data_IF_533451303496
#
_entry.id   IF_533451303496
#
_cell.length_a   1.000
_cell.length_b   1.000
_cell.length_c   1.000
_cell.angle_alpha   90.00
_cell.angle_beta   90.00
_cell.angle_gamma   90.00
#
_symmetry.space_group_name_H-M   'P 1'
#
loop_
_entity.id
_entity.type
_entity.pdbx_description
1 polymer ?
#
# COMPACT_ATOMS: atom_id res chain seq x y z
N UNK A 1 69.78 -1.23 4.31
CA UNK A 1 68.78 -1.63 5.20
C UNK A 1 67.66 -0.85 5.17
N UNK A 2 66.60 -0.81 5.51
CA UNK A 2 65.46 -0.35 4.50
C UNK A 2 64.56 -0.15 5.75
N UNK A 3 64.29 0.92 6.78
CA UNK A 3 63.57 0.79 7.99
C UNK A 3 61.77 1.06 7.43
N UNK A 4 60.93 0.35 8.14
CA UNK A 4 59.61 1.08 7.78
C UNK A 4 59.10 2.45 7.85
N UNK A 5 59.95 3.33 8.65
CA UNK A 5 59.44 4.58 8.39
C UNK A 5 60.24 5.04 7.17
N UNK A 6 61.01 4.82 6.63
CA UNK A 6 60.99 5.29 5.36
C UNK A 6 60.97 4.54 3.87
N UNK A 7 59.53 3.73 4.39
CA UNK A 7 58.85 3.17 3.20
C UNK A 7 57.61 4.37 3.45
N UNK A 8 57.25 4.31 4.65
CA UNK A 8 55.74 5.53 4.81
C UNK A 8 56.15 6.52 3.95
N UNK A 9 57.84 7.29 4.00
CA UNK A 9 57.53 8.67 3.91
C UNK A 9 58.09 8.57 2.08
N UNK A 10 57.53 7.58 1.71
CA UNK A 10 57.93 7.65 0.16
C UNK A 10 56.49 8.23 -0.73
N UNK A 11 56.14 8.81 -1.80
CA UNK A 11 55.15 9.73 -2.38
C UNK A 11 54.52 8.38 -2.87
N UNK A 12 54.54 7.20 -2.89
CA UNK A 12 53.81 6.66 -3.15
C UNK A 12 52.46 6.07 -2.17
N UNK A 13 52.70 6.54 -1.00
CA UNK A 13 51.48 5.86 0.09
C UNK A 13 51.72 7.49 0.59
N UNK A 14 51.74 8.40 0.08
CA UNK A 14 51.57 9.67 0.87
C UNK A 14 49.89 9.54 1.21
N UNK A 15 48.95 8.85 0.86
CA UNK A 15 47.78 8.98 0.84
C UNK A 15 47.20 8.12 2.06
N UNK A 16 48.08 7.40 2.62
CA UNK A 16 47.28 6.31 3.67
C UNK A 16 48.07 6.88 5.09
N UNK A 17 46.76 6.58 5.82
CA UNK A 17 46.72 7.35 7.30
C UNK A 17 46.92 5.91 8.22
N UNK A 18 48.12 6.34 8.84
CA UNK A 18 48.50 5.48 9.89
C UNK A 18 47.34 5.35 11.18
N UNK A 19 46.96 4.41 11.40
CA UNK A 19 45.97 4.33 12.52
C UNK A 19 46.47 3.29 13.84
N UNK A 20 47.61 2.81 13.89
CA UNK A 20 48.43 2.76 15.14
C UNK A 20 49.45 3.40 15.33
N UNK A 21 49.43 4.68 15.93
CA UNK A 21 50.65 5.23 15.78
C UNK A 21 51.37 5.06 17.45
N UNK A 22 51.54 3.92 17.53
CA UNK A 22 52.19 2.74 18.77
C UNK A 22 53.05 2.01 18.10
N UNK A 23 52.83 1.74 16.88
CA UNK A 23 54.12 0.91 15.74
C UNK A 23 55.46 1.34 16.11
N UNK A 24 56.18 0.21 16.13
CA UNK A 24 57.82 0.00 16.22
C UNK A 24 58.12 0.46 14.68
N UNK A 25 58.38 1.98 14.16
CA UNK A 25 58.48 2.04 12.47
C UNK A 25 60.15 1.94 12.45
N UNK A 26 61.04 1.72 13.53
CA UNK A 26 62.40 1.53 13.82
C UNK A 26 62.62 -0.12 12.76
N UNK A 27 61.85 -1.09 12.54
CA UNK A 27 62.35 -2.35 12.67
C UNK A 27 62.92 -2.27 10.91
N UNK A 28 64.08 -2.83 10.88
CA UNK A 28 64.41 -3.48 9.63
C UNK A 28 63.58 -4.31 9.01
N UNK A 29 63.54 -3.79 7.16
CA UNK A 29 62.70 -4.30 6.53
C UNK A 29 63.50 -5.25 5.44
N UNK A 30 63.83 -6.68 6.17
CA UNK A 30 65.22 -7.40 5.05
C UNK A 30 64.94 -7.64 3.93
N UNK A 31 63.18 -7.89 3.32
CA UNK A 31 62.68 -8.15 1.65
C UNK A 31 61.34 -7.13 1.29
N UNK A 32 61.48 -6.61 0.79
CA UNK A 32 60.00 -6.19 0.36
C UNK A 32 59.64 -7.16 -1.26
N UNK A 33 59.40 -8.29 -0.69
CA UNK A 33 58.93 -9.42 -1.86
C UNK A 33 57.25 -8.44 -2.28
N UNK A 34 57.00 -8.08 -3.51
CA UNK A 34 56.16 -7.99 -4.33
C UNK A 34 55.40 -9.03 -4.72
N UNK A 35 55.27 -10.25 -4.14
CA UNK A 35 54.04 -10.74 -4.71
C UNK A 35 53.94 -11.97 -3.77
N UNK A 36 52.77 -12.00 -3.10
CA UNK A 36 52.10 -12.70 -2.40
C UNK A 36 51.13 -12.79 -1.57
N UNK A 37 49.94 -12.92 -2.04
CA UNK A 37 48.57 -12.58 -1.25
C UNK A 37 48.45 -13.73 0.05
N UNK A 38 49.12 -12.99 1.30
CA UNK A 38 48.94 -13.84 2.61
C UNK A 38 47.78 -13.77 3.13
N UNK A 39 46.56 -14.23 2.61
CA UNK A 39 45.14 -14.61 3.59
C UNK A 39 44.08 -14.85 2.15
N UNK A 40 45.18 -16.66 2.14
CA UNK A 40 43.48 -17.61 1.75
C UNK A 40 42.56 -17.89 2.83
N UNK A 41 41.31 -17.28 2.74
CA UNK A 41 40.43 -17.30 2.96
C UNK A 41 39.87 -18.41 2.58
N UNK A 42 39.09 -19.43 3.31
CA UNK A 42 38.56 -20.51 3.17
C UNK A 42 37.23 -19.97 3.50
N UNK A 43 36.41 -20.23 2.41
CA UNK A 43 34.78 -19.77 2.25
C UNK A 43 34.24 -20.74 2.14
N UNK A 44 32.94 -21.40 3.39
CA UNK A 44 32.30 -22.44 3.51
C UNK A 44 31.16 -22.01 2.98
N UNK A 45 30.43 -22.70 2.39
CA UNK A 45 28.86 -22.23 2.30
C UNK A 45 28.36 -23.30 3.33
N UNK A 46 27.42 -22.76 4.29
CA UNK A 46 26.71 -23.14 5.54
C UNK A 46 25.19 -23.21 4.64
N UNK A 47 24.80 -24.12 4.71
CA UNK A 47 23.73 -24.84 3.94
C UNK A 47 22.10 -24.52 5.01
N UNK A 48 21.53 -24.03 4.54
CA UNK A 48 20.37 -23.25 5.18
C UNK A 48 19.27 -23.52 4.81
N UNK A 49 17.40 -23.78 4.84
CA UNK A 49 16.83 -24.03 4.32
C UNK A 49 16.20 -22.62 4.10
N UNK A 50 16.75 -22.04 3.21
CA UNK A 50 16.45 -20.47 2.67
C UNK A 50 17.46 -19.88 1.82
N UNK A 51 17.02 -18.70 1.08
CA UNK A 51 17.14 -18.15 0.18
C UNK A 51 18.64 -17.91 -0.28
N UNK A 52 19.08 -16.79 0.21
CA UNK A 52 20.36 -15.95 0.63
C UNK A 52 21.49 -17.03 1.08
N UNK A 53 22.39 -17.27 0.47
CA UNK A 53 23.53 -18.47 0.44
C UNK A 53 24.09 -17.26 2.11
N UNK A 54 24.53 -18.29 3.10
CA UNK A 54 25.31 -17.93 3.88
C UNK A 54 27.05 -17.98 4.10
N UNK A 55 28.04 -17.42 3.67
CA UNK A 55 29.66 -18.49 3.72
C UNK A 55 29.96 -18.06 5.33
N UNK A 56 31.04 -18.81 5.78
CA UNK A 56 31.65 -19.07 6.40
C UNK A 56 33.11 -18.68 6.00
N UNK A 57 33.95 -17.40 6.39
CA UNK A 57 35.21 -17.04 5.87
C UNK A 57 35.92 -17.36 7.27
N UNK A 58 36.89 -17.91 6.49
CA UNK A 58 38.21 -18.33 7.74
C UNK A 58 39.49 -17.52 6.92
N UNK A 59 39.87 -17.13 7.81
CA UNK A 59 41.11 -16.39 7.39
C UNK A 59 42.55 -16.95 8.22
N UNK A 60 43.44 -17.07 7.24
CA UNK A 60 44.76 -18.09 7.74
C UNK A 60 44.38 -19.42 7.71
N UNK A 61 44.14 -20.21 7.00
CA UNK A 61 43.57 -21.22 6.93
C UNK A 61 44.57 -22.32 6.73
N UNK A 62 45.73 -21.96 6.18
CA UNK A 62 47.36 -22.52 6.19
C UNK A 62 47.60 -22.98 7.50
N UNK A 63 47.34 -22.27 8.73
CA UNK A 63 47.40 -22.82 10.43
C UNK A 63 46.55 -23.77 11.12
N UNK A 64 45.57 -23.95 9.99
CA UNK A 64 44.75 -24.99 10.59
C UNK A 64 45.55 -26.73 10.52
N UNK A 65 45.47 -27.56 11.43
CA UNK A 65 45.76 -28.68 11.65
C UNK A 65 44.90 -29.64 11.17
N UNK A 66 45.22 -30.60 9.78
CA UNK A 66 44.45 -31.46 9.33
C UNK A 66 44.64 -32.80 10.82
N UNK A 67 44.07 -33.54 11.18
CA UNK A 67 42.12 -33.19 10.60
C UNK A 67 40.85 -32.80 11.36
N UNK A 68 41.75 -32.72 12.68
CA UNK A 68 40.47 -31.86 14.21
C UNK A 68 40.57 -30.01 13.42
N UNK A 69 41.00 -29.64 12.95
CA UNK A 69 40.73 -28.68 11.92
C UNK A 69 38.93 -28.77 11.26
N UNK A 70 39.30 -29.39 10.08
CA UNK A 70 38.10 -29.93 9.20
C UNK A 70 36.99 -30.28 10.04
N UNK A 71 37.22 -31.09 10.78
CA UNK A 71 35.80 -31.80 11.31
C UNK A 71 35.68 -30.56 12.39
N UNK A 72 36.16 -29.35 12.94
CA UNK A 72 35.75 -28.40 13.86
C UNK A 72 34.88 -27.58 12.70
N UNK A 73 35.01 -26.92 11.58
CA UNK A 73 35.16 -26.04 10.80
C UNK A 73 33.59 -26.85 10.76
N UNK A 74 33.57 -28.02 10.38
CA UNK A 74 32.07 -28.94 9.60
C UNK A 74 31.60 -29.06 11.14
N UNK A 75 31.84 -29.11 12.53
CA UNK A 75 30.59 -28.86 13.65
C UNK A 75 30.50 -27.10 13.41
N UNK A 76 31.31 -26.65 13.15
CA UNK A 76 30.65 -24.73 13.52
C UNK A 76 29.78 -24.92 12.62
N UNK A 77 30.06 -25.35 11.03
CA UNK A 77 28.85 -25.03 9.64
C UNK A 77 27.69 -25.77 10.39
N UNK A 78 27.11 -26.72 10.55
CA UNK A 78 26.40 -27.48 11.59
C UNK A 78 25.36 -26.45 12.55
N UNK A 79 26.58 -26.12 13.25
CA UNK A 79 26.14 -25.42 14.46
C UNK A 79 25.40 -23.81 13.89
N UNK A 80 26.54 -23.70 13.07
CA UNK A 80 25.93 -21.68 12.90
C UNK A 80 24.30 -22.30 11.66
N UNK A 81 24.23 -23.11 10.95
CA UNK A 81 22.99 -23.49 10.33
C UNK A 81 22.14 -24.13 11.31
N UNK A 82 21.83 -24.37 12.16
CA UNK A 82 20.97 -24.43 13.41
C UNK A 82 20.67 -23.22 14.12
N UNK A 83 21.57 -22.49 14.22
CA UNK A 83 21.14 -21.29 15.22
C UNK A 83 21.03 -19.88 13.68
N UNK A 84 21.01 -20.00 13.04
CA UNK A 84 20.62 -19.09 11.73
C UNK A 84 19.27 -19.94 11.79
N UNK A 85 18.98 -21.02 11.49
CA UNK A 85 17.36 -21.51 11.48
C UNK A 85 16.45 -21.30 12.60
N UNK A 86 17.02 -21.51 13.85
CA UNK A 86 16.60 -21.40 14.63
C UNK A 86 15.98 -19.64 15.03
N UNK A 87 17.20 -18.84 14.29
CA UNK A 87 16.68 -17.11 14.68
C UNK A 87 15.48 -16.80 13.71
N UNK A 88 15.67 -17.25 12.02
CA UNK A 88 14.60 -17.35 11.32
C UNK A 88 13.06 -17.90 12.08
N UNK A 89 13.22 -19.05 12.38
CA UNK A 89 12.08 -19.40 13.29
C UNK A 89 11.77 -18.43 14.19
N UNK A 90 12.38 -17.49 14.96
CA UNK A 90 12.42 -17.19 16.24
C UNK A 90 11.67 -15.75 15.85
N UNK A 91 12.03 -15.39 14.65
CA UNK A 91 11.32 -14.06 13.64
C UNK A 91 9.89 -14.12 13.09
N UNK A 92 9.92 -15.41 12.49
CA UNK A 92 8.57 -15.71 11.80
C UNK A 92 7.59 -15.99 13.07
N UNK A 93 7.88 -16.05 14.06
CA UNK A 93 7.28 -16.49 15.35
C UNK A 93 6.66 -15.13 15.77
N UNK A 94 7.49 -14.48 15.75
CA UNK A 94 7.06 -13.00 16.28
C UNK A 94 6.00 -11.85 14.89
N UNK A 95 6.25 -12.22 14.06
CA UNK A 95 5.66 -12.12 12.58
C UNK A 95 4.29 -12.53 12.35
N UNK A 96 4.43 -13.99 12.91
CA UNK A 96 2.99 -14.41 13.23
C UNK A 96 1.82 -13.85 14.38
N UNK A 97 3.03 -13.72 15.29
CA UNK A 97 2.21 -12.36 16.64
C UNK A 97 1.61 -11.05 16.63
N UNK A 98 2.52 -10.63 15.31
CA UNK A 98 1.99 -9.27 14.56
C UNK A 98 0.74 -9.58 14.15
N UNK A 99 0.65 -10.36 13.35
CA UNK A 99 -0.92 -10.63 12.43
C UNK A 99 -1.67 -11.39 13.18
N UNK A 100 -1.35 -12.25 13.98
CA UNK A 100 -2.93 -12.15 14.91
C UNK A 100 -2.99 -10.77 15.53
N UNK A 101 -2.14 -10.40 16.33
CA UNK A 101 -2.83 -9.14 17.29
C UNK A 101 -3.32 -8.12 16.32
N UNK A 102 -3.03 -8.13 14.68
CA UNK A 102 -4.31 -6.94 13.61
C UNK A 102 -5.29 -7.92 13.12
N UNK A 103 -4.95 -8.68 13.28
CA UNK A 103 -6.33 -9.88 13.05
C UNK A 103 -7.44 -9.62 14.02
N UNK A 104 -7.14 -9.44 15.33
CA UNK A 104 -7.71 -9.22 16.94
C UNK A 104 -8.60 -7.56 16.76
N UNK A 105 -7.80 -6.64 16.44
CA UNK A 105 -8.16 -5.37 15.96
C UNK A 105 -9.41 -5.68 14.80
N UNK A 106 -8.99 -6.20 13.90
CA UNK A 106 -10.11 -6.31 12.50
C UNK A 106 -11.50 -6.54 12.68
N UNK A 107 -11.38 -7.91 13.82
CA UNK A 107 -12.16 -8.62 14.08
C UNK A 107 -12.84 -8.33 15.41
N UNK A 108 -12.82 -7.06 16.33
CA UNK A 108 -12.83 -6.77 17.53
C UNK A 108 -14.52 -6.26 17.21
N UNK A 109 -15.03 -6.34 16.53
CA UNK A 109 -16.90 -5.83 16.19
C UNK A 109 -17.51 -7.38 15.88
N UNK A 110 -16.83 -8.48 15.76
CA UNK A 110 -17.51 -9.69 14.71
C UNK A 110 -17.99 -10.94 15.68
N UNK A 111 -16.52 -10.78 16.71
CA UNK A 111 -16.81 -12.31 17.31
C UNK A 111 -16.23 -11.18 19.02
N UNK A 112 -17.39 -11.55 20.17
CA UNK A 112 -17.20 -11.33 21.39
C UNK A 112 -16.38 -11.79 22.10
N UNK A 113 -14.83 -11.42 21.69
CA UNK A 113 -13.36 -11.98 22.17
C UNK A 113 -12.48 -11.56 22.80
N UNK A 114 -12.61 -10.09 22.98
CA UNK A 114 -12.10 -8.59 23.44
C UNK A 114 -12.25 -7.62 23.60
N UNK A 115 -12.63 -7.17 24.49
CA UNK A 115 -12.78 -5.58 25.42
C UNK A 115 -12.32 -4.83 24.63
N UNK A 116 -12.12 -3.58 24.40
CA UNK A 116 -11.30 -2.44 23.86
C UNK A 116 -10.21 -2.26 24.86
N UNK A 117 -10.41 -2.47 26.06
CA UNK A 117 -9.24 -1.90 26.89
C UNK A 117 -8.31 -3.31 27.25
N UNK A 118 -8.57 -4.64 26.53
CA UNK A 118 -8.04 -6.09 26.62
C UNK A 118 -7.25 -5.25 25.32
N UNK A 119 -7.90 -4.75 24.49
CA UNK A 119 -6.74 -4.83 23.34
C UNK A 119 -5.82 -4.10 23.59
N UNK A 120 -6.14 -2.70 24.18
CA UNK A 120 -5.55 -1.77 24.14
C UNK A 120 -3.93 -2.52 25.14
N UNK A 121 -4.30 -3.43 26.32
CA UNK A 121 -3.47 -3.68 27.04
C UNK A 121 -2.49 -4.60 26.50
N UNK A 122 -3.19 -5.49 25.46
CA UNK A 122 -2.00 -6.43 24.49
C UNK A 122 -1.22 -5.71 23.55
N UNK A 123 -2.03 -4.51 23.19
CA UNK A 123 -1.51 -3.23 22.23
C UNK A 123 -0.85 -2.85 22.60
N UNK A 124 -0.42 -2.61 24.04
CA UNK A 124 0.87 -1.55 24.51
C UNK A 124 2.87 -1.81 23.66
N UNK A 125 2.86 -3.40 23.84
CA UNK A 125 3.75 -3.94 23.30
C UNK A 125 3.98 -3.32 21.95
N UNK A 126 3.03 -3.23 20.85
CA UNK A 126 2.93 -2.90 19.70
C UNK A 126 2.91 -1.73 19.70
N UNK A 127 2.82 -0.41 20.21
CA UNK A 127 2.62 1.00 20.80
C UNK A 127 1.39 1.35 20.03
N UNK A 128 0.33 0.39 20.03
CA UNK A 128 -1.14 0.90 19.76
C UNK A 128 -1.89 1.19 20.95
N UNK A 129 -2.32 2.71 20.79
CA UNK A 129 -2.76 3.22 22.05
C UNK A 129 -4.52 3.64 21.44
N UNK A 130 -4.77 4.46 22.15
CA UNK A 130 -6.40 4.77 22.40
C UNK A 130 -5.83 6.30 21.69
N UNK A 131 -7.01 6.35 20.68
CA UNK A 131 -6.49 7.79 19.66
C UNK A 131 -7.31 7.78 19.09
N UNK A 132 -7.75 9.62 18.67
CA UNK A 132 -9.24 9.76 17.93
C UNK A 132 -9.47 9.97 16.23
N UNK A 133 -7.89 9.05 16.18
CA UNK A 133 -7.56 9.06 14.71
C UNK A 133 -6.97 7.81 13.75
N UNK A 134 -7.29 7.05 13.29
CA UNK A 134 -6.83 5.68 12.99
C UNK A 134 -7.25 5.94 10.91
N UNK A 135 -5.90 5.33 10.61
CA UNK A 135 -5.49 5.11 8.85
C UNK A 135 -5.24 3.72 8.39
N UNK A 136 -5.97 2.88 7.79
CA UNK A 136 -5.03 1.94 7.62
C UNK A 136 -4.66 2.35 5.92
N UNK A 137 -3.37 2.09 5.75
CA UNK A 137 -2.33 1.85 4.13
C UNK A 137 -2.34 0.33 4.24
N UNK A 138 -2.16 -0.14 2.85
CA UNK A 138 -1.67 -1.41 2.77
C UNK A 138 -0.94 -1.02 1.80
N UNK A 139 0.85 -1.62 1.88
CA UNK A 139 1.51 -1.46 0.38
C UNK A 139 1.85 -3.39 0.66
N UNK A 140 2.25 -2.83 -1.11
CA UNK A 140 2.58 -4.32 -2.38
C UNK A 140 3.65 -3.83 -2.42
N UNK A 141 4.42 -5.12 -3.33
CA UNK A 141 5.81 -4.85 -3.35
C UNK A 141 5.76 -5.59 -4.78
N UNK A 142 6.11 -5.42 -5.98
CA UNK A 142 6.14 -5.79 -6.86
C UNK A 142 7.36 -5.58 -7.78
N UNK A 143 8.35 -6.95 -8.53
CA UNK A 143 9.43 -6.48 -9.20
C UNK A 143 8.51 -6.34 -10.78
N UNK A 144 9.98 -5.38 -11.13
CA UNK A 144 10.00 -5.04 -12.79
C UNK A 144 9.36 -6.30 -13.72
N UNK A 145 9.97 -7.42 -13.56
CA UNK A 145 9.47 -8.88 -14.33
C UNK A 145 8.84 -9.63 -14.09
N UNK A 146 7.89 -9.10 -12.65
CA UNK A 146 6.75 -9.92 -12.60
C UNK A 146 6.95 -11.56 -11.78
N UNK A 147 6.51 -11.67 -10.74
CA UNK A 147 7.19 -13.05 -10.13
C UNK A 147 8.66 -13.08 -9.56
N UNK A 148 8.74 -13.09 -7.61
CA UNK A 148 9.84 -14.26 -7.53
C UNK A 148 9.16 -15.59 -7.89
N UNK A 149 10.19 -16.65 -8.39
CA UNK A 149 10.08 -17.89 -8.93
C UNK A 149 9.85 -18.72 -7.81
N UNK A 150 10.31 -18.74 -6.76
CA UNK A 150 10.74 -19.80 -5.34
C UNK A 150 10.11 -18.64 -4.00
N UNK A 151 8.84 -19.96 -3.35
CA UNK A 151 8.64 -19.05 -2.46
C UNK A 151 9.57 -18.49 -1.20
N UNK A 152 10.56 -19.22 -0.93
CA UNK A 152 11.52 -19.24 -0.26
C UNK A 152 12.33 -17.48 -0.30
N UNK A 153 12.18 -17.18 -1.52
CA UNK A 153 13.44 -15.82 -1.97
C UNK A 153 11.77 -14.69 -1.21
N UNK A 154 10.62 -14.58 -1.59
CA UNK A 154 10.11 -14.05 -1.34
C UNK A 154 9.65 -14.07 0.39
N UNK A 155 9.71 -14.82 1.02
CA UNK A 155 9.32 -14.95 2.49
C UNK A 155 11.00 -14.41 3.07
N UNK A 156 12.06 -14.23 2.70
CA UNK A 156 12.78 -14.08 3.04
C UNK A 156 13.28 -12.21 2.81
N UNK A 157 12.90 -12.06 1.02
CA UNK A 157 12.85 -10.68 1.10
C UNK A 157 11.81 -10.08 1.72
N UNK A 158 10.77 -10.36 1.97
CA UNK A 158 9.73 -10.45 2.72
C UNK A 158 10.28 -9.73 4.05
N UNK A 159 10.29 -10.35 4.85
CA UNK A 159 10.94 -10.31 6.32
C UNK A 159 12.14 -9.10 6.35
N UNK A 160 13.01 -9.24 5.60
CA UNK A 160 14.14 -7.56 5.08
C UNK A 160 13.14 -6.34 5.24
N UNK A 161 11.92 -6.78 4.07
CA UNK A 161 11.73 -5.44 4.24
C UNK A 161 10.75 -4.86 5.30
N UNK A 162 10.01 -6.07 5.72
CA UNK A 162 9.41 -5.66 6.57
C UNK A 162 10.09 -4.91 8.24
N UNK A 163 11.20 -5.91 8.48
CA UNK A 163 11.95 -5.23 9.56
C UNK A 163 12.83 -3.67 9.15
N UNK A 164 13.27 -3.83 7.62
CA UNK A 164 13.86 -2.32 7.10
C UNK A 164 12.46 -1.13 7.38
N UNK A 165 11.33 -1.51 6.67
CA UNK A 165 9.93 -0.65 7.02
C UNK A 165 9.85 -0.24 8.46
N UNK A 166 9.59 -1.32 9.36
CA UNK A 166 9.28 -1.30 11.07
C UNK A 166 10.50 -0.12 11.40
N UNK A 167 11.25 -0.52 11.03
CA UNK A 167 12.87 0.52 11.95
C UNK A 167 12.74 1.91 11.28
N UNK A 168 12.21 2.27 9.98
CA UNK A 168 12.05 3.73 9.47
C UNK A 168 11.07 4.55 9.66
N UNK A 169 9.96 3.44 9.82
CA UNK A 169 8.27 4.10 10.18
C UNK A 169 8.32 4.49 11.82
N UNK A 170 9.29 3.46 12.56
CA UNK A 170 9.67 3.79 13.81
C UNK A 170 9.95 5.29 14.12
N UNK A 171 11.21 5.57 13.50
CA UNK A 171 11.68 7.18 12.93
C UNK A 171 10.97 8.03 12.67
N UNK A 172 10.79 8.03 11.86
CA UNK A 172 10.16 9.14 10.56
C UNK A 172 8.65 9.29 11.52
N UNK A 173 7.64 8.55 11.19
CA UNK A 173 5.87 8.61 11.64
C UNK A 173 5.83 8.47 12.88
N UNK A 174 5.32 9.77 13.88
CA UNK A 174 5.30 9.06 15.02
C UNK A 174 3.37 8.61 15.05
N UNK A 175 3.62 7.73 15.78
CA UNK A 175 1.92 7.09 16.16
C UNK A 175 1.52 5.85 14.41
N UNK A 176 3.00 5.76 13.62
CA UNK A 176 2.21 4.75 12.92
C UNK A 176 3.10 3.04 13.29
N UNK A 177 2.13 2.27 13.36
CA UNK A 177 2.38 0.61 13.29
C UNK A 177 2.58 0.11 12.27
N UNK A 178 3.18 -0.54 12.07
CA UNK A 178 3.46 -1.45 10.81
C UNK A 178 3.01 -2.83 11.74
N UNK A 179 2.38 -3.55 10.39
CA UNK A 179 1.45 -5.49 10.76
C UNK A 179 2.10 -6.03 9.56
N UNK A 180 2.29 -7.08 9.72
CA UNK A 180 2.50 -7.86 8.51
C UNK A 180 1.04 -8.49 8.28
N UNK A 181 1.28 -8.85 6.86
CA UNK A 181 0.03 -10.12 6.03
C UNK A 181 1.20 -10.75 5.71
N UNK A 182 1.55 -11.78 5.90
CA UNK A 182 2.18 -12.89 5.67
C UNK A 182 1.29 -13.91 4.28
N UNK A 183 -0.02 -14.31 4.70
CA UNK A 183 -0.30 -15.02 3.37
C UNK A 183 -0.24 -14.12 1.97
N UNK A 184 -0.89 -12.38 2.20
CA UNK A 184 -0.56 -11.93 0.82
C UNK A 184 0.76 -11.11 0.67
N UNK A 185 1.73 -11.48 1.49
CA UNK A 185 2.93 -11.01 1.55
C UNK A 185 2.68 -9.24 1.24
N UNK A 186 1.70 -8.74 1.79
CA UNK A 186 1.33 -7.36 2.25
C UNK A 186 1.93 -6.44 3.30
N UNK A 187 2.19 -5.25 3.40
CA UNK A 187 2.50 -4.62 4.62
C UNK A 187 1.50 -3.61 5.05
N UNK A 188 1.18 -3.39 6.14
CA UNK A 188 -0.33 -2.83 6.65
C UNK A 188 0.59 -1.74 7.85
N UNK A 189 0.32 -0.46 7.23
CA UNK A 189 0.44 0.99 7.66
C UNK A 189 -0.43 1.01 8.93
N UNK A 190 -0.24 1.31 10.19
CA UNK A 190 -1.79 2.12 10.67
C UNK A 190 -1.24 3.06 11.49
N UNK A 191 -1.73 4.32 10.89
CA UNK A 191 -1.42 5.40 11.48
C UNK A 191 -2.23 5.83 12.39
N UNK A 192 -1.99 6.11 13.86
CA UNK A 192 -2.61 6.58 15.13
C UNK A 192 -3.06 8.27 14.98
N UNK A 193 -2.48 8.95 13.83
CA UNK A 193 -2.26 10.35 14.16
C UNK A 193 -2.49 11.21 12.70
N UNK A 194 -2.93 11.97 12.02
CA UNK A 194 -2.78 12.54 10.62
C UNK A 194 -1.47 13.03 10.41
N UNK A 195 -1.23 12.66 8.96
CA UNK A 195 0.39 13.30 8.89
C UNK A 195 0.42 14.27 7.54
N UNK A 196 0.62 15.45 7.30
CA UNK A 196 0.57 16.30 6.42
C UNK A 196 1.86 15.62 5.19
N UNK A 197 2.85 15.32 5.76
CA UNK A 197 4.07 15.21 5.20
C UNK A 197 4.24 13.97 4.65
N UNK A 198 2.86 12.92 4.87
CA UNK A 198 2.44 11.32 4.41
C UNK A 198 3.31 10.95 2.78
N UNK A 199 2.99 11.68 2.04
CA UNK A 199 2.84 10.88 0.67
C UNK A 199 4.55 11.43 0.58
N UNK A 200 5.57 12.27 0.67
CA UNK A 200 6.38 12.64 0.52
C UNK A 200 7.39 11.57 1.35
N UNK A 201 7.01 11.22 2.23
CA UNK A 201 7.56 9.83 3.05
C UNK A 201 7.23 8.35 2.61
N UNK A 202 5.86 8.25 2.00
CA UNK A 202 5.57 7.20 1.21
C UNK A 202 6.39 6.60 -0.26
N UNK A 203 7.03 7.89 -0.74
CA UNK A 203 7.65 8.46 -1.63
C UNK A 203 9.38 7.94 -1.88
N UNK A 204 9.29 8.53 -0.89
CA UNK A 204 11.49 8.12 -0.15
C UNK A 204 10.98 6.49 0.19
N UNK A 205 10.30 6.29 0.73
CA UNK A 205 10.88 4.77 1.05
C UNK A 205 10.82 3.79 -0.12
N UNK A 206 9.40 4.11 -1.23
CA UNK A 206 9.81 3.98 -2.95
C UNK A 206 10.60 3.70 -3.07
N UNK A 207 10.86 4.98 -3.25
CA UNK A 207 12.66 5.30 -3.84
C UNK A 207 13.74 4.83 -3.41
N UNK A 208 14.10 4.49 -2.48
CA UNK A 208 15.51 3.27 -1.48
C UNK A 208 15.19 2.30 -2.05
N UNK A 209 13.69 1.68 -1.91
CA UNK A 209 13.43 0.45 -2.05
C UNK A 209 13.60 0.13 -3.61
N UNK A 210 13.18 0.90 -4.68
CA UNK A 210 13.76 0.63 -6.03
C UNK A 210 14.89 1.04 -6.64
N UNK A 211 16.17 2.14 -5.51
CA UNK A 211 17.08 2.59 -5.73
C UNK A 211 17.93 0.83 -5.22
N UNK A 212 17.73 0.68 -4.32
CA UNK A 212 18.43 -0.59 -3.55
C UNK A 212 18.37 -2.16 -4.51
N UNK A 213 16.78 -2.52 -4.63
CA UNK A 213 16.30 -3.67 -4.82
C UNK A 213 15.84 -3.51 -5.85
N UNK A 214 15.61 -2.32 -7.20
CA UNK A 214 14.77 -2.71 -8.10
C UNK A 214 13.39 -3.27 -7.81
N UNK A 215 13.25 -3.13 -6.48
CA UNK A 215 11.53 -3.20 -6.28
C UNK A 215 10.77 -2.01 -6.55
N UNK A 216 9.58 -1.82 -6.80
CA UNK A 216 8.39 -0.91 -6.77
C UNK A 216 7.06 -1.11 -5.60
N UNK A 217 6.59 -0.16 -4.88
CA UNK A 217 6.30 -0.43 -3.96
C UNK A 217 4.86 0.54 -4.23
N UNK A 218 4.27 -0.20 -3.90
CA UNK A 218 2.38 0.90 -4.24
C UNK A 218 2.04 0.47 -2.63
N UNK A 219 0.87 1.66 -2.51
CA UNK A 219 0.66 1.79 -1.28
C UNK A 219 -1.09 2.01 -1.75
N UNK A 220 -1.63 1.57 -1.05
CA UNK A 220 -3.36 1.43 -1.01
C UNK A 220 -4.01 2.02 0.38
N UNK A 221 -4.58 3.32 0.39
CA UNK A 221 -4.83 4.53 1.16
C UNK A 221 -6.54 4.21 1.61
N UNK A 222 -6.97 3.70 3.01
CA UNK A 222 -8.54 3.93 2.93
C UNK A 222 -8.67 5.09 4.16
N UNK A 223 -9.97 5.59 4.26
CA UNK A 223 -10.58 6.49 5.03
C UNK A 223 -9.98 6.86 6.36
N UNK A 224 -9.83 7.41 6.93
CA UNK A 224 -10.04 7.83 8.36
C UNK A 224 -10.51 7.55 9.10
N UNK A 225 -10.65 6.80 10.14
CA UNK A 225 -11.77 6.57 11.25
C UNK A 225 -11.52 7.15 12.47
N UNK A 226 -12.52 7.38 13.43
CA UNK A 226 -12.08 7.92 15.15
C UNK A 226 -12.10 6.91 15.65
N UNK A 227 -12.52 5.51 15.74
CA UNK A 227 -12.53 4.49 16.50
C UNK A 227 -11.84 3.34 17.04
N UNK A 228 -11.82 2.79 17.42
CA UNK A 228 -10.73 1.06 17.18
C UNK A 228 -11.48 0.13 16.36
N UNK A 229 -12.73 0.10 16.93
CA UNK A 229 -13.81 -1.10 16.26
C UNK A 229 -14.02 -0.37 14.60
N UNK A 230 -13.95 0.76 14.05
CA UNK A 230 -14.20 0.99 12.98
C UNK A 230 -13.03 1.06 11.87
N UNK A 231 -11.52 0.32 12.66
CA UNK A 231 -10.34 -0.06 12.20
C UNK A 231 -10.45 -1.04 10.88
N UNK A 232 -11.30 -1.67 11.24
CA UNK A 232 -11.87 -2.54 9.99
C UNK A 232 -12.36 -2.05 8.89
N UNK A 233 -13.16 -0.83 8.82
CA UNK A 233 -13.59 -0.34 7.55
C UNK A 233 -12.92 0.01 6.79
N UNK A 234 -11.51 1.51 7.72
CA UNK A 234 -10.28 1.87 6.80
C UNK A 234 -9.64 0.63 6.18
N UNK A 235 -9.58 -0.67 6.79
CA UNK A 235 -8.67 -1.45 6.19
C UNK A 235 -9.54 -2.40 5.14
N UNK A 236 -10.74 -2.08 5.33
CA UNK A 236 -11.55 -2.79 3.94
C UNK A 236 -11.45 -1.85 3.23
N UNK A 237 -11.71 -0.96 2.99
CA UNK A 237 -11.46 0.09 2.09
C UNK A 237 -10.20 0.41 1.49
N UNK A 238 -9.22 -0.08 2.43
CA UNK A 238 -7.63 -0.19 1.81
C UNK A 238 -7.29 -1.03 0.97
N UNK A 239 -8.35 -2.25 1.26
CA UNK A 239 -8.28 -3.09 0.24
C UNK A 239 -9.42 -3.51 -1.00
N UNK A 240 -9.88 -2.40 -0.97
CA UNK A 240 -10.70 -1.88 -2.48
C UNK A 240 -10.19 -1.43 -3.12
N UNK A 241 -8.96 -0.65 -2.73
CA UNK A 241 -8.24 -0.09 -3.19
C UNK A 241 -7.42 -0.28 -4.02
N UNK A 242 -7.48 -1.62 -3.48
CA UNK A 242 -6.02 -1.97 -4.62
C UNK A 242 -6.84 -2.57 -6.19
N UNK A 243 -8.28 -2.42 -6.14
CA UNK A 243 -8.99 -2.93 -7.41
C UNK A 243 -9.22 -2.34 -8.23
N UNK A 244 -9.87 -0.71 -7.63
CA UNK A 244 -10.53 0.48 -7.51
C UNK A 244 -10.46 1.39 -7.25
N UNK A 245 -9.06 1.36 -6.58
CA UNK A 245 -8.52 2.95 -6.61
C UNK A 245 -7.96 3.74 -8.19
N UNK A 246 -8.59 5.02 -7.26
CA UNK A 246 -7.80 6.36 -8.38
C UNK A 246 -6.16 6.81 -7.76
N UNK A 247 -5.57 7.18 -8.48
CA UNK A 247 -4.13 8.34 -7.97
C UNK A 247 -5.03 9.37 -8.26
N UNK A 248 -3.92 9.99 -6.86
CA UNK A 248 -4.46 11.71 -7.03
C UNK A 248 -2.91 11.98 -7.91
N UNK A 249 -3.06 13.34 -7.98
CA UNK A 249 -1.59 14.08 -8.26
C UNK A 249 -0.18 13.84 -9.17
N UNK A 250 -1.21 12.43 -10.23
CA UNK A 250 -0.25 11.76 -11.30
C UNK A 250 0.50 10.64 -10.30
N UNK A 251 0.39 10.49 -9.24
CA UNK A 251 1.20 9.48 -8.34
C UNK A 251 0.77 8.01 -8.48
N UNK A 252 0.72 7.25 -9.79
CA UNK A 252 0.25 5.75 -10.18
C UNK A 252 0.58 4.94 -9.25
N UNK A 253 1.48 4.88 -7.76
CA UNK A 253 1.64 4.21 -6.63
C UNK A 253 1.22 4.45 -5.43
N UNK A 254 0.66 5.65 -5.32
CA UNK A 254 -0.47 5.71 -4.55
C UNK A 254 -1.97 5.79 -4.88
N UNK A 255 -2.56 4.72 -4.66
CA UNK A 255 -4.12 4.48 -4.40
C UNK A 255 -4.86 5.41 -3.54
N UNK A 256 -5.90 5.79 -3.54
CA UNK A 256 -7.11 6.42 -2.43
C UNK A 256 -8.20 5.63 -2.92
N UNK A 257 -9.10 5.32 -1.67
CA UNK A 257 -10.34 4.79 -1.80
C UNK A 257 -11.09 5.88 -2.04
N UNK A 258 -12.28 5.60 -3.14
CA UNK A 258 -13.22 6.30 -3.98
C UNK A 258 -14.14 5.52 -3.36
N UNK A 259 -14.99 6.57 -2.30
CA UNK A 259 -16.39 6.17 -1.81
C UNK A 259 -17.06 6.48 -2.95
N UNK A 260 -17.13 5.06 -3.53
CA UNK A 260 -18.23 5.11 -4.97
C UNK A 260 -20.43 5.89 -4.57
N UNK A 261 -20.07 6.64 -5.29
CA UNK A 261 -21.52 7.79 -5.51
C UNK A 261 -22.26 6.56 -6.31
N UNK A 262 -23.57 6.28 -6.46
CA UNK A 262 -24.33 5.95 -6.97
C UNK A 262 -24.20 6.03 -8.75
N UNK A 263 -23.62 6.72 -9.31
CA UNK A 263 -23.02 7.04 -10.32
C UNK A 263 -22.01 6.44 -10.66
N UNK A 264 -20.96 6.45 -10.00
CA UNK A 264 -19.71 5.63 -9.91
C UNK A 264 -20.03 4.08 -10.11
N UNK A 265 -21.12 3.48 -9.74
CA UNK A 265 -21.74 2.17 -9.72
C UNK A 265 -21.96 1.96 -11.55
N UNK A 266 -22.32 3.38 -12.01
CA UNK A 266 -22.80 3.63 -13.42
C UNK A 266 -21.73 3.86 -14.02
N UNK A 267 -20.78 3.81 -14.11
CA UNK A 267 -19.41 3.71 -14.39
C UNK A 267 -18.83 2.69 -14.71
N UNK A 268 -19.24 1.67 -13.50
CA UNK A 268 -18.67 0.09 -14.16
C UNK A 268 -19.41 -0.51 -14.98
N UNK A 269 -20.42 0.47 -15.89
CA UNK A 269 -20.96 -0.17 -16.84
C UNK A 269 -20.39 0.26 -18.22
N UNK A 270 -20.34 -0.46 -19.46
CA UNK A 270 -19.33 -0.34 -20.70
C UNK A 270 -20.62 0.96 -21.33
N UNK A 271 -19.77 2.05 -21.51
CA UNK A 271 -20.40 3.25 -21.89
C UNK A 271 -21.81 3.22 -23.01
N UNK A 272 -21.68 2.22 -23.94
CA UNK A 272 -22.59 1.82 -24.99
C UNK A 272 -23.71 1.15 -24.10
N UNK A 273 -23.73 0.42 -23.29
CA UNK A 273 -24.73 0.11 -22.22
C UNK A 273 -25.65 1.02 -21.46
N UNK A 274 -24.82 1.88 -20.89
CA UNK A 274 -25.02 3.55 -20.23
C UNK A 274 -26.19 4.18 -21.15
N UNK A 275 -25.01 4.37 -22.44
CA UNK A 275 -25.82 5.20 -23.55
C UNK A 275 -27.25 4.74 -23.87
N UNK A 276 -27.48 3.16 -23.88
CA UNK A 276 -28.51 2.38 -24.46
C UNK A 276 -29.71 2.34 -23.54
N UNK A 277 -29.37 2.64 -21.91
CA UNK A 277 -30.22 2.52 -21.02
C UNK A 277 -30.85 4.19 -20.68
N UNK A 278 -29.60 5.07 -21.06
CA UNK A 278 -30.31 6.52 -21.40
C UNK A 278 -31.35 6.52 -22.21
N UNK A 279 -31.20 6.08 -23.27
CA UNK A 279 -31.59 6.32 -24.91
C UNK A 279 -32.94 5.83 -24.62
N UNK A 280 -33.43 4.65 -23.95
CA UNK A 280 -34.17 3.09 -23.96
C UNK A 280 -35.60 4.39 -22.84
N UNK A 281 -34.81 4.73 -21.47
CA UNK A 281 -35.84 5.69 -20.32
C UNK A 281 -36.29 7.22 -20.69
N UNK A 282 -35.13 7.74 -21.18
CA UNK A 282 -35.16 9.40 -21.46
C UNK A 282 -35.84 9.52 -23.06
N UNK A 283 -35.63 8.84 -23.72
CA UNK A 283 -35.62 9.06 -25.40
C UNK A 283 -35.34 10.19 -25.17
N UNK A 284 -36.29 11.03 -26.10
CA UNK A 284 -36.16 12.25 -26.63
C UNK A 284 -35.53 13.48 -25.61
N UNK A 285 -36.07 12.70 -24.59
CA UNK A 285 -35.92 13.56 -23.12
C UNK A 285 -34.22 13.89 -22.81
N UNK A 286 -33.50 12.67 -23.42
CA UNK A 286 -32.68 12.54 -22.74
C UNK A 286 -31.43 13.72 -23.12
N UNK A 287 -31.40 14.26 -24.97
CA UNK A 287 -30.79 14.87 -25.22
C UNK A 287 -31.86 15.96 -25.90
N UNK A 288 -32.66 17.39 -24.96
CA UNK A 288 -33.58 17.91 -25.51
C UNK A 288 -32.89 19.04 -26.17
N UNK A 289 -33.21 19.01 -27.70
CA UNK A 289 -32.88 20.10 -29.18
C UNK A 289 -33.12 21.42 -29.21
N UNK A 290 -34.61 21.28 -28.45
CA UNK A 290 -35.78 22.61 -28.62
C UNK A 290 -35.94 23.03 -27.09
N UNK A 291 -36.85 24.13 -27.27
CA UNK A 291 -36.96 25.12 -26.09
C UNK A 291 -38.14 24.09 -25.27
N UNK A 292 -39.16 23.58 -25.55
CA UNK A 292 -40.17 22.69 -25.55
C UNK A 292 -39.90 21.50 -24.91
N UNK A 293 -38.67 20.68 -25.20
CA UNK A 293 -38.06 19.76 -24.61
C UNK A 293 -37.80 19.92 -23.90
N UNK A 294 -36.74 20.92 -23.80
CA UNK A 294 -36.06 21.40 -22.13
C UNK A 294 -37.11 21.92 -21.35
N UNK A 295 -38.17 22.63 -21.57
CA UNK A 295 -39.26 22.43 -20.37
C UNK A 295 -39.70 21.57 -19.59
N UNK A 296 -40.31 20.46 -20.51
CA UNK A 296 -40.87 19.19 -20.58
C UNK A 296 -39.47 18.44 -19.24
N UNK A 297 -38.37 18.21 -19.85
CA UNK A 297 -37.76 17.92 -19.15
C UNK A 297 -37.31 18.40 -17.73
N UNK A 298 -37.28 19.93 -17.71
CA UNK A 298 -37.20 20.67 -16.58
C UNK A 298 -38.55 20.30 -15.44
N UNK A 299 -39.74 19.60 -16.16
CA UNK A 299 -40.72 19.77 -15.40
C UNK A 299 -40.82 18.65 -15.11
N UNK A 300 -40.17 17.32 -15.84
CA UNK A 300 -40.19 15.98 -15.13
C UNK A 300 -38.98 15.75 -13.99
N UNK A 301 -38.21 16.56 -14.18
CA UNK A 301 -37.24 16.65 -13.43
C UNK A 301 -37.36 16.91 -11.63
N UNK A 302 -37.93 18.32 -11.81
CA UNK A 302 -38.31 18.84 -10.89
C UNK A 302 -39.92 18.10 -10.10
N UNK A 303 -40.82 17.88 -11.22
CA UNK A 303 -41.62 16.49 -10.68
C UNK A 303 -41.14 15.54 -9.36
N UNK A 304 -40.11 15.01 -9.88
CA UNK A 304 -39.27 13.46 -9.29
C UNK A 304 -38.85 14.12 -8.41
N UNK A 305 -37.85 15.11 -8.22
CA UNK A 305 -37.57 15.32 -7.13
C UNK A 305 -38.37 15.60 -6.02
N UNK A 306 -39.41 16.08 -6.49
CA UNK A 306 -40.28 16.76 -5.36
C UNK A 306 -41.52 15.42 -5.03
N UNK A 307 -41.03 13.81 -5.32
CA UNK A 307 -41.46 12.90 -5.21
C UNK A 307 -42.88 12.97 -5.78
N UNK A 308 -43.29 13.12 -7.21
CA UNK A 308 -43.91 13.02 -8.05
C UNK A 308 -45.42 14.06 -7.23
N UNK A 309 -45.23 15.00 -6.58
CA UNK A 309 -46.13 15.81 -6.22
C UNK A 309 -46.10 17.43 -6.77
N UNK A 310 -47.37 17.13 -7.76
CA UNK A 310 -47.69 18.36 -8.63
C UNK A 310 -47.84 19.50 -7.68
N UNK A 311 -48.66 19.71 -6.89
CA UNK A 311 -48.99 20.79 -6.16
C UNK A 311 -47.78 21.91 -5.94
N UNK A 312 -46.50 21.17 -5.27
CA UNK A 312 -45.10 21.59 -5.21
C UNK A 312 -44.28 21.79 -6.20
N UNK A 313 -44.59 20.92 -7.22
CA UNK A 313 -43.94 21.15 -8.76
C UNK A 313 -44.44 22.57 -9.42
N UNK A 314 -45.84 23.18 -9.27
CA UNK A 314 -46.68 23.72 -9.40
C UNK A 314 -45.70 25.33 -8.84
N UNK A 315 -45.72 25.02 -7.63
CA UNK A 315 -45.11 26.43 -6.69
C UNK A 315 -43.36 26.55 -7.07
N UNK A 316 -42.76 25.50 -7.46
CA UNK A 316 -41.35 25.52 -7.51
C UNK A 316 -41.22 25.97 -9.26
N UNK A 317 -41.77 25.88 -9.69
CA UNK A 317 -41.82 25.63 -11.21
C UNK A 317 -42.79 27.64 -11.77
N UNK A 318 -43.28 27.79 -10.30
CA UNK A 318 -43.84 28.88 -10.96
C UNK A 318 -44.93 28.93 -11.90
N UNK A 319 -45.65 27.98 -11.94
CA UNK A 319 -46.23 27.50 -13.26
C UNK A 319 -47.84 27.28 -12.61
N UNK A 320 -49.22 27.25 -13.15
CA UNK A 320 -50.29 26.50 -12.52
C UNK A 320 -50.04 24.52 -12.76
N UNK A 321 -51.01 24.16 -11.84
CA UNK A 321 -50.83 22.89 -11.49
C UNK A 321 -51.75 22.43 -12.37
N UNK A 322 -52.37 22.89 -13.10
CA UNK A 322 -53.21 22.12 -14.77
C UNK A 322 -51.73 22.12 -15.72
N UNK A 323 -50.65 23.20 -15.70
CA UNK A 323 -49.80 23.01 -16.60
C UNK A 323 -48.70 21.90 -16.01
N UNK A 324 -48.43 21.98 -15.46
CA UNK A 324 -47.32 20.71 -14.36
C UNK A 324 -48.25 19.23 -14.86
N UNK A 325 -49.04 19.05 -14.58
CA UNK A 325 -50.60 18.21 -15.04
C UNK A 325 -49.89 17.33 -16.59
N UNK A 326 -50.21 18.89 -17.59
CA UNK A 326 -50.06 18.78 -18.80
C UNK A 326 -48.99 18.51 -19.25
N UNK A 327 -47.97 18.65 -18.62
CA UNK A 327 -46.23 18.50 -18.81
C UNK A 327 -46.29 16.93 -18.58
N UNK A 328 -46.30 16.58 -17.36
CA UNK A 328 -46.36 15.00 -16.99
C UNK A 328 -46.80 14.13 -17.75
N UNK A 329 -48.19 14.51 -18.13
CA UNK A 329 -48.84 13.49 -19.23
C UNK A 329 -48.16 13.66 -20.57
N UNK A 330 -47.71 14.82 -20.86
CA UNK A 330 -46.70 15.02 -22.29
C UNK A 330 -45.53 14.05 -22.08
N UNK A 331 -44.56 14.28 -21.03
CA UNK A 331 -44.16 13.32 -20.78
C UNK A 331 -44.03 11.75 -20.61
N UNK A 332 -44.97 11.37 -20.09
CA UNK A 332 -45.64 9.96 -19.93
C UNK A 332 -45.86 9.29 -21.24
N UNK A 333 -46.38 10.32 -22.25
CA UNK A 333 -46.78 9.75 -23.74
C UNK A 333 -45.19 9.62 -24.69
N UNK A 334 -44.42 10.50 -24.36
CA UNK A 334 -43.22 10.93 -24.90
C UNK A 334 -42.08 9.38 -24.47
N UNK A 335 -42.17 9.23 -23.46
CA UNK A 335 -41.80 7.89 -22.31
C UNK A 335 -42.35 6.67 -22.78
N UNK A 336 -43.32 6.65 -23.18
CA UNK A 336 -44.42 5.19 -23.30
C UNK A 336 -44.43 4.55 -22.45
N UNK A 337 -44.72 5.21 -20.83
CA UNK A 337 -44.25 4.36 -19.41
C UNK A 337 -44.88 5.54 -18.70
N UNK A 338 -45.62 5.27 -17.34
CA UNK A 338 -46.03 6.26 -16.57
C UNK A 338 -44.54 6.77 -15.45
N UNK A 339 -44.99 7.92 -15.43
CA UNK A 339 -43.34 8.40 -14.93
C UNK A 339 -43.65 8.29 -13.15
N UNK A 340 -44.91 8.09 -12.79
CA UNK A 340 -45.12 8.29 -11.06
C UNK A 340 -45.01 6.61 -10.69
N UNK A 341 -45.10 5.67 -11.39
CA UNK A 341 -44.65 4.42 -10.81
C UNK A 341 -43.27 3.84 -10.44
N UNK A 342 -42.93 3.59 -9.56
CA UNK A 342 -41.93 3.36 -8.92
C UNK A 342 -40.77 2.99 -9.32
N UNK A 343 -40.81 1.69 -10.00
CA UNK A 343 -39.65 1.21 -11.16
C UNK A 343 -39.30 2.78 -11.96
N UNK A 344 -40.14 3.15 -12.42
CA UNK A 344 -40.13 4.13 -13.61
C UNK A 344 -39.41 5.21 -13.56
N UNK A 345 -40.04 6.00 -12.08
CA UNK A 345 -39.33 6.87 -11.46
C UNK A 345 -38.25 6.55 -11.25
N UNK A 346 -37.67 5.50 -10.81
CA UNK A 346 -36.13 5.19 -10.43
C UNK A 346 -35.40 5.69 -11.44
N UNK A 347 -35.59 4.91 -12.62
CA UNK A 347 -34.95 4.96 -13.79
C UNK A 347 -35.02 6.07 -14.73
N UNK A 348 -35.64 6.53 -14.41
CA UNK A 348 -35.83 8.20 -14.93
C UNK A 348 -34.93 8.92 -14.11
N UNK A 349 -34.89 8.96 -12.49
CA UNK A 349 -33.89 9.57 -11.74
C UNK A 349 -32.56 9.58 -12.05
N UNK A 350 -32.10 8.59 -12.59
CA UNK A 350 -31.24 7.94 -12.96
C UNK A 350 -30.43 8.37 -14.09
N UNK A 351 -31.29 8.45 -15.19
CA UNK A 351 -30.97 8.79 -16.22
C UNK A 351 -30.84 10.16 -16.31
N UNK A 352 -31.69 11.02 -15.39
CA UNK A 352 -31.75 12.70 -15.78
C UNK A 352 -30.61 13.02 -14.88
N UNK A 353 -30.19 12.42 -13.57
CA UNK A 353 -28.85 12.78 -13.24
C UNK A 353 -27.50 12.43 -13.52
N UNK A 354 -27.82 11.71 -14.39
CA UNK A 354 -26.11 11.11 -14.83
C UNK A 354 -26.47 12.29 -16.49
N UNK A 355 -27.06 12.30 -17.34
CA UNK A 355 -27.16 13.32 -18.54
C UNK A 355 -26.38 14.95 -17.67
N UNK A 356 -27.15 14.76 -16.61
CA UNK A 356 -26.53 16.17 -16.04
C UNK A 356 -25.44 16.72 -15.78
N UNK A 357 -24.83 15.66 -15.03
CA UNK A 357 -23.21 15.65 -14.45
C UNK A 357 -22.50 15.70 -15.91
N UNK A 358 -22.52 14.99 -16.87
CA UNK A 358 -22.50 14.41 -18.40
C UNK A 358 -22.00 15.84 -18.92
N UNK A 359 -23.42 17.37 -19.07
CA UNK A 359 -23.59 18.15 -19.79
C UNK A 359 -22.49 19.33 -19.03
N UNK A 360 -22.18 18.88 -17.98
CA UNK A 360 -21.60 20.29 -16.69
C UNK A 360 -20.13 20.01 -17.00
N UNK A 361 -19.44 18.84 -17.68
CA UNK A 361 -18.19 18.26 -18.42
C UNK A 361 -17.81 18.95 -19.51
N UNK A 362 -18.73 19.17 -20.42
CA UNK A 362 -18.44 19.40 -21.73
C UNK A 362 -18.73 20.81 -21.81
N UNK A 363 -19.32 21.92 -20.59
CA UNK A 363 -19.01 23.41 -20.76
C UNK A 363 -17.84 23.99 -20.35
N UNK A 364 -17.05 23.05 -19.38
CA UNK A 364 -15.66 23.47 -18.99
C UNK A 364 -14.77 23.07 -19.10
N UNK A 365 -14.48 22.53 -20.36
CA UNK A 365 -13.43 22.65 -21.32
C UNK A 365 -13.73 23.57 -22.40
#
# INVERSE_FOLDING_TARGET
>A
ITILKNILDDQKFSDLKLINTKANLIREVATIESTETPDIANVYPIKMAGYYPYYLIVFNAKNLKYPLSAMAIEQAIMILAFTLYKNLRVAYSLLSNEEEFFNDIIHSKSYEKLNENQLLFKGEKYKFKDSDFYQVIIATVSNKDGFFIDTSVMEESYTLIYNWLKNKLSKDIEGAILFPNRGKYEYIFLLQKPHDDLINRLTTYRDILHKTLQLNMNYFIGNPVQDIGSIQYSYREALETMEFGESKDNIDFIKYYLQMDTFDLLHLLPKNQIDNFIMNSLKTLAYPKDEMTRDLRNTLKTYLDLNCNITDTANTLYIHRNTVKYRIDRCSDILGQNVSEQNNSLKLRLSLAYTEKHFKRTTSE
#
